data_IF_055247116785
#
_entry.id   IF_055247116785
#
_cell.length_a   1.000
_cell.length_b   1.000
_cell.length_c   1.000
_cell.angle_alpha   90.00
_cell.angle_beta   90.00
_cell.angle_gamma   90.00
#
_symmetry.space_group_name_H-M   'P 1'
#
loop_
_entity.id
_entity.type
_entity.pdbx_description
1 polymer ?
#
# COMPACT_ATOMS: atom_id res chain seq x y z
N UNK A 1 -49.88 0.80 -14.09
CA UNK A 1 -50.76 0.08 -13.08
C UNK A 1 -50.70 -1.07 -12.72
N UNK A 2 -50.22 -2.11 -11.99
CA UNK A 2 -49.80 -0.85 -10.33
C UNK A 2 -48.63 -2.48 -9.64
N UNK A 3 -47.73 -1.65 -9.10
CA UNK A 3 -47.24 -1.57 -7.62
C UNK A 3 -46.76 -3.01 -6.71
N UNK A 4 -45.69 -2.82 -6.80
CA UNK A 4 -44.79 -3.85 -5.87
C UNK A 4 -45.13 -3.30 -4.73
N UNK A 5 -45.25 -4.44 -3.22
CA UNK A 5 -45.01 -4.24 -2.47
C UNK A 5 -43.67 -5.43 -1.77
N UNK A 6 -42.59 -4.79 -1.28
CA UNK A 6 -42.09 -5.61 -0.74
C UNK A 6 -42.67 -5.25 0.96
N UNK A 7 -42.64 -6.46 1.25
CA UNK A 7 -43.03 -6.34 2.83
C UNK A 7 -41.86 -7.31 3.47
N UNK A 8 -40.83 -6.85 4.12
CA UNK A 8 -39.94 -7.45 4.99
C UNK A 8 -40.53 -8.39 6.08
N UNK A 9 -40.06 -9.83 6.27
CA UNK A 9 -40.70 -10.59 7.32
C UNK A 9 -39.46 -10.49 8.09
N UNK A 10 -39.49 -10.26 9.40
CA UNK A 10 -38.70 -10.70 10.38
C UNK A 10 -39.70 -11.36 11.53
N UNK A 11 -39.58 -12.14 12.16
CA UNK A 11 -40.07 -12.97 13.43
C UNK A 11 -40.58 -14.47 12.74
N UNK A 12 -40.75 -15.56 13.82
CA UNK A 12 -40.00 -15.90 15.07
C UNK A 12 -39.98 -17.31 14.32
N UNK A 13 -39.28 -17.99 16.14
CA UNK A 13 -39.80 -18.75 16.69
C UNK A 13 -38.37 -19.47 18.27
N UNK A 14 -38.57 -19.69 19.37
CA UNK A 14 -37.96 -19.84 19.84
C UNK A 14 -38.76 -21.44 20.59
N UNK A 15 -38.01 -22.20 21.09
CA UNK A 15 -38.03 -23.04 22.64
C UNK A 15 -37.13 -24.33 22.28
N UNK A 16 -35.93 -24.53 22.95
CA UNK A 16 -36.55 -25.87 24.09
C UNK A 16 -35.16 -25.48 25.00
N UNK A 17 -35.83 -25.66 26.34
CA UNK A 17 -34.68 -25.93 27.29
C UNK A 17 -34.95 -27.24 28.17
N UNK A 18 -33.77 -27.72 28.90
CA UNK A 18 -33.82 -29.10 29.89
C UNK A 18 -32.45 -28.74 30.28
N UNK A 19 -31.69 -28.00 31.40
CA UNK A 19 -31.80 -29.09 32.30
C UNK A 19 -30.50 -29.82 32.99
N UNK A 20 -29.81 -30.01 33.35
CA UNK A 20 -29.23 -29.38 34.53
C UNK A 20 -28.01 -29.78 35.06
N UNK A 21 -27.03 -29.46 35.75
CA UNK A 21 -26.14 -29.89 36.27
C UNK A 21 -24.77 -29.39 36.86
N UNK A 22 -25.01 -29.20 38.76
CA UNK A 22 -24.79 -28.50 39.72
C UNK A 22 -23.44 -28.89 40.14
N UNK A 23 -22.63 -27.53 40.47
CA UNK A 23 -21.46 -27.34 41.72
C UNK A 23 -20.04 -27.85 41.21
N UNK A 24 -19.20 -26.58 41.04
CA UNK A 24 -18.02 -26.69 42.16
C UNK A 24 -17.79 -25.05 42.24
N UNK A 25 -17.96 -24.75 43.43
CA UNK A 25 -17.12 -23.43 43.50
C UNK A 25 -15.68 -23.88 44.13
N UNK A 26 -14.88 -22.83 43.25
CA UNK A 26 -13.25 -23.27 43.41
C UNK A 26 -13.01 -21.74 43.95
N UNK A 27 -12.45 -21.91 45.14
CA UNK A 27 -12.14 -20.52 45.93
C UNK A 27 -10.69 -19.46 45.07
N UNK A 28 -11.55 -18.18 45.11
CA UNK A 28 -10.63 -16.99 44.36
C UNK A 28 -9.57 -16.79 44.93
N UNK A 29 -8.34 -17.28 44.13
CA UNK A 29 -6.95 -17.12 44.44
C UNK A 29 -7.00 -15.10 44.23
N UNK A 30 -6.59 -14.72 45.01
CA UNK A 30 -6.36 -12.67 44.73
C UNK A 30 -5.20 -13.31 44.24
N UNK A 31 -5.55 -12.90 42.80
CA UNK A 31 -3.93 -11.93 41.88
C UNK A 31 -3.83 -10.88 42.27
N UNK A 32 -2.57 -11.03 42.78
CA UNK A 32 -2.17 -9.50 43.53
C UNK A 32 -2.04 -8.67 41.59
N UNK A 33 -2.78 -7.18 42.52
CA UNK A 33 -2.93 -6.33 41.48
C UNK A 33 -1.65 -6.12 41.03
N UNK A 34 -1.47 -6.36 39.76
CA UNK A 34 -0.36 -5.54 38.91
C UNK A 34 -0.72 -4.24 38.43
N UNK A 35 -0.38 -3.23 38.96
CA UNK A 35 -1.05 -1.92 38.33
C UNK A 35 -0.62 -2.20 37.22
N UNK A 36 -1.50 -2.20 36.38
CA UNK A 36 -1.52 -1.68 34.84
C UNK A 36 -0.73 0.00 34.63
N UNK A 37 0.59 -0.24 33.85
CA UNK A 37 0.85 1.11 33.47
C UNK A 37 0.31 2.04 33.28
N UNK A 38 -0.25 3.17 34.14
CA UNK A 38 -0.68 4.50 33.77
C UNK A 38 -0.77 4.53 31.98
N UNK A 39 -1.41 4.31 31.16
CA UNK A 39 -1.05 4.84 29.93
C UNK A 39 -1.47 6.55 29.83
N UNK A 40 -0.54 7.27 29.75
CA UNK A 40 -0.82 8.49 29.27
C UNK A 40 -0.74 8.63 27.74
N UNK A 41 -1.62 9.10 27.18
CA UNK A 41 -1.60 9.53 25.95
C UNK A 41 -0.49 10.70 25.55
N UNK A 42 -0.09 10.74 25.14
CA UNK A 42 0.91 11.27 24.12
C UNK A 42 0.76 12.06 23.26
N UNK A 43 0.91 13.52 23.33
CA UNK A 43 0.52 14.51 22.20
C UNK A 43 1.46 14.42 20.65
N UNK A 44 0.74 15.05 19.95
CA UNK A 44 1.63 15.10 18.85
C UNK A 44 3.10 16.38 19.60
N UNK A 45 2.63 17.37 20.15
CA UNK A 45 3.29 18.21 20.61
C UNK A 45 4.82 17.14 21.45
N UNK A 46 4.72 16.56 22.27
CA UNK A 46 5.36 15.79 23.09
C UNK A 46 6.19 14.84 22.01
N UNK A 47 5.76 14.29 20.87
CA UNK A 47 6.64 13.42 20.39
C UNK A 47 7.67 14.61 19.04
N UNK A 48 6.64 15.37 18.81
CA UNK A 48 7.69 16.47 18.19
C UNK A 48 8.99 16.91 18.80
N UNK A 49 8.55 17.38 20.05
CA UNK A 49 9.93 18.14 21.14
C UNK A 49 10.73 17.21 21.25
N UNK A 50 9.90 15.92 22.12
CA UNK A 50 11.08 15.51 23.02
C UNK A 50 11.48 14.24 22.81
N UNK A 51 10.72 13.51 20.91
CA UNK A 51 11.08 12.10 20.87
C UNK A 51 12.45 11.94 20.28
N UNK A 52 12.41 11.10 19.75
CA UNK A 52 14.38 10.63 18.98
C UNK A 52 14.10 11.41 18.11
N UNK A 53 13.19 11.98 17.49
CA UNK A 53 13.94 12.43 15.87
C UNK A 53 12.97 13.98 16.09
N UNK A 54 13.51 14.55 17.16
CA UNK A 54 12.63 15.98 17.29
C UNK A 54 13.65 17.05 16.81
N UNK A 55 15.08 16.99 16.11
CA UNK A 55 15.28 18.07 15.15
C UNK A 55 14.93 17.87 14.05
N UNK A 56 14.56 16.70 13.42
CA UNK A 56 13.78 16.86 12.18
C UNK A 56 12.69 17.27 11.91
N UNK A 57 11.63 16.74 13.13
CA UNK A 57 10.15 17.10 13.16
C UNK A 57 9.66 18.44 13.71
N UNK A 58 10.96 19.02 14.98
CA UNK A 58 10.20 20.40 15.06
C UNK A 58 10.71 21.27 14.18
N UNK A 59 10.74 21.16 12.99
CA UNK A 59 10.53 21.72 11.68
C UNK A 59 9.44 22.26 11.22
N UNK A 60 8.72 21.08 11.39
CA UNK A 60 8.08 20.71 10.03
C UNK A 60 6.41 20.94 10.84
N UNK A 61 5.20 22.03 10.01
CA UNK A 61 4.16 22.27 10.72
C UNK A 61 3.04 20.89 10.23
N UNK A 62 2.16 20.56 10.72
CA UNK A 62 1.18 19.72 11.32
C UNK A 62 -0.16 19.87 11.86
N UNK A 63 -1.17 19.82 11.12
CA UNK A 63 -2.22 19.84 11.13
C UNK A 63 -2.90 18.60 11.33
N UNK A 64 -4.02 18.35 12.22
CA UNK A 64 -5.00 17.36 12.69
C UNK A 64 -5.92 17.07 11.15
N UNK A 65 -6.35 16.03 11.26
CA UNK A 65 -7.03 15.64 9.96
C UNK A 65 -8.36 16.11 10.23
N UNK A 66 -9.16 17.27 9.45
CA UNK A 66 -10.28 17.86 9.58
C UNK A 66 -11.29 17.49 8.84
N UNK A 67 -12.28 17.95 8.89
CA UNK A 67 -13.69 17.48 7.61
C UNK A 67 -13.43 17.85 6.66
N UNK A 68 -12.60 18.61 5.96
CA UNK A 68 -12.42 19.03 4.72
C UNK A 68 -11.43 17.99 3.90
N UNK A 69 -10.37 17.92 4.71
CA UNK A 69 -9.40 16.21 4.24
C UNK A 69 -10.56 15.45 3.80
N UNK A 70 -11.16 15.08 4.91
CA UNK A 70 -11.71 13.83 5.05
C UNK A 70 -12.82 13.47 3.88
N UNK A 71 -13.60 14.72 3.82
CA UNK A 71 -14.19 15.10 2.31
C UNK A 71 -13.48 14.64 1.18
N UNK A 72 -12.60 15.00 1.27
CA UNK A 72 -11.36 14.90 0.06
C UNK A 72 -11.22 14.30 -0.10
N UNK A 73 -10.80 13.18 1.17
CA UNK A 73 -10.40 11.59 0.79
C UNK A 73 -11.34 10.62 0.01
N UNK A 74 -12.65 11.01 0.21
CA UNK A 74 -13.90 10.16 -0.23
C UNK A 74 -14.71 10.53 -1.50
N UNK A 75 -14.03 11.66 -2.58
CA UNK A 75 -14.35 11.51 -3.46
C UNK A 75 -14.12 10.70 -4.37
N UNK A 76 -14.93 10.50 -5.31
CA UNK A 76 -15.68 9.31 -6.29
C UNK A 76 -14.50 9.40 -7.35
N UNK A 77 -13.25 8.53 -7.47
CA UNK A 77 -11.81 7.81 -8.48
C UNK A 77 -12.82 7.63 -9.81
N UNK A 78 -13.89 7.06 -9.58
CA UNK A 78 -14.61 6.10 -10.56
C UNK A 78 -14.64 8.05 -12.08
N UNK A 79 -15.64 9.00 -10.91
CA UNK A 79 -15.66 10.42 -11.79
C UNK A 79 -14.37 11.46 -12.18
N UNK A 80 -13.38 11.31 -10.83
CA UNK A 80 -12.44 12.24 -10.56
C UNK A 80 -11.14 11.16 -10.37
N UNK A 81 -10.72 10.19 -12.03
CA UNK A 81 -9.69 9.70 -10.93
C UNK A 81 -8.46 10.19 -10.95
N UNK A 82 -8.18 11.79 -11.46
CA UNK A 82 -7.19 12.34 -10.78
C UNK A 82 -6.94 12.46 -9.39
N UNK A 83 -8.00 12.42 -8.81
CA UNK A 83 -7.90 12.52 -7.13
C UNK A 83 -6.96 11.86 -6.24
N UNK A 84 -6.90 10.41 -6.94
CA UNK A 84 -5.86 9.47 -6.38
C UNK A 84 -4.65 9.77 -6.24
N UNK A 85 -3.81 10.72 -7.30
CA UNK A 85 -2.04 11.20 -7.01
C UNK A 85 -2.30 12.31 -6.03
N UNK A 86 -3.79 12.63 -5.77
CA UNK A 86 -3.79 14.33 -4.52
C UNK A 86 -4.00 12.93 -3.01
N UNK A 87 -4.77 12.20 -3.06
CA UNK A 87 -4.52 11.44 -1.95
C UNK A 87 -3.48 10.83 -1.62
N UNK A 88 -2.91 10.33 -2.39
CA UNK A 88 -1.09 9.45 -2.30
C UNK A 88 -0.32 10.77 -1.98
N UNK A 89 -0.51 11.69 -2.06
CA UNK A 89 0.19 12.65 -1.75
C UNK A 89 0.08 13.30 -0.48
N UNK A 90 -1.29 13.70 0.06
CA UNK A 90 -1.91 14.40 1.66
C UNK A 90 -1.46 12.78 2.10
N UNK A 91 -1.69 11.82 2.47
CA UNK A 91 -1.39 10.48 3.39
C UNK A 91 0.37 10.55 3.36
N UNK A 92 1.24 11.04 2.49
CA UNK A 92 2.93 10.92 2.77
C UNK A 92 2.85 11.64 3.84
N UNK A 93 3.57 11.26 4.37
CA UNK A 93 4.33 11.68 5.89
C UNK A 93 3.04 12.19 7.05
N UNK A 94 2.16 11.46 6.75
CA UNK A 94 1.14 11.94 8.28
C UNK A 94 1.53 11.06 9.18
N UNK A 95 1.23 11.49 10.27
CA UNK A 95 1.73 11.09 11.46
C UNK A 95 0.24 10.35 12.22
N UNK A 96 0.42 9.39 12.89
CA UNK A 96 -0.36 8.45 13.31
C UNK A 96 -0.44 8.51 14.77
N UNK A 97 -1.33 9.01 15.81
CA UNK A 97 -1.10 8.76 17.10
C UNK A 97 -2.41 8.21 17.57
N UNK A 98 -1.69 7.04 18.37
CA UNK A 98 -2.87 6.02 18.92
C UNK A 98 -2.34 5.85 20.89
N UNK A 99 -2.76 6.27 21.41
CA UNK A 99 -2.14 5.90 22.96
C UNK A 99 -0.93 6.49 23.28
N UNK A 100 -0.46 6.19 23.18
CA UNK A 100 0.81 6.32 23.89
C UNK A 100 2.28 5.95 22.66
N UNK A 101 1.74 5.57 21.18
CA UNK A 101 2.53 5.71 20.15
C UNK A 101 2.26 6.17 19.47
N UNK A 102 3.39 6.85 18.88
CA UNK A 102 3.08 8.14 17.88
C UNK A 102 3.83 7.31 16.21
N UNK A 103 3.74 7.17 14.98
CA UNK A 103 4.04 6.72 14.12
C UNK A 103 3.95 7.57 12.66
N UNK A 104 5.08 7.94 12.03
CA UNK A 104 5.34 8.51 10.20
C UNK A 104 5.15 7.58 9.30
N UNK A 105 3.99 7.64 8.69
CA UNK A 105 4.14 7.09 7.26
C UNK A 105 4.96 7.79 6.54
N UNK A 106 6.04 7.10 5.85
CA UNK A 106 7.28 7.55 5.17
C UNK A 106 6.97 7.48 3.54
N UNK A 107 6.37 5.98 3.74
CA UNK A 107 5.85 6.01 2.02
C UNK A 107 4.75 5.65 2.19
N UNK A 108 3.92 5.40 0.74
CA UNK A 108 2.12 5.17 1.17
C UNK A 108 2.38 4.51 -0.23
N UNK A 109 1.12 3.74 -1.05
CA UNK A 109 0.89 3.29 -2.30
C UNK A 109 -1.25 3.49 -1.65
N UNK A 110 -1.19 4.14 -2.81
CA UNK A 110 -3.19 3.96 -2.46
C UNK A 110 -4.02 3.17 -4.01
N UNK A 111 -5.01 2.74 -3.61
CA UNK A 111 -5.50 2.00 -4.82
C UNK A 111 -7.55 2.02 -4.67
N UNK A 112 -7.79 1.77 -5.64
CA UNK A 112 -8.85 1.60 -5.98
C UNK A 112 -9.72 0.84 -5.04
N UNK A 113 -11.04 0.60 -4.03
CA UNK A 113 -11.71 -0.04 -3.39
C UNK A 113 -12.52 -1.16 -4.56
N UNK A 114 -13.07 -0.68 -5.68
CA UNK A 114 -13.56 -1.59 -6.70
C UNK A 114 -12.70 -1.70 -7.70
N UNK A 115 -12.86 -3.31 -8.58
CA UNK A 115 -12.42 -3.57 -9.29
C UNK A 115 -12.76 -2.49 -10.63
N UNK A 116 -14.06 -1.82 -10.70
CA UNK A 116 -14.20 -1.14 -11.82
C UNK A 116 -13.29 0.27 -12.04
N UNK A 117 -12.57 0.59 -11.18
CA UNK A 117 -11.84 1.29 -10.80
C UNK A 117 -9.83 1.28 -10.32
N UNK A 118 -10.24 -0.04 -10.03
CA UNK A 118 -8.95 -0.65 -9.83
C UNK A 118 -8.69 -2.03 -10.03
N UNK A 119 -7.72 -2.41 -10.48
CA UNK A 119 -7.92 -4.18 -10.49
C UNK A 119 -7.28 -4.68 -9.00
N UNK A 120 -6.28 -4.21 -8.46
CA UNK A 120 -6.22 -4.15 -7.15
C UNK A 120 -6.55 -3.69 -6.34
N UNK A 121 -7.88 -4.13 -6.19
CA UNK A 121 -9.07 -3.60 -4.82
C UNK A 121 -9.14 -4.69 -3.93
N UNK A 122 -10.04 -4.38 -2.80
CA UNK A 122 -10.21 -4.97 -1.95
C UNK A 122 -11.49 -5.84 -2.29
N UNK A 123 -10.97 -7.15 -2.09
CA UNK A 123 -12.10 -8.34 -3.09
C UNK A 123 -12.95 -8.27 -2.16
N UNK A 124 -14.01 -8.55 -1.96
CA UNK A 124 -15.60 -8.79 -1.64
C UNK A 124 -15.65 -10.42 -1.81
N UNK A 125 -15.46 -11.03 -2.35
CA UNK A 125 -15.80 -12.05 -2.47
C UNK A 125 -16.14 -13.27 -1.47
N UNK A 126 -17.07 -13.60 -0.99
CA UNK A 126 -17.51 -14.74 0.14
C UNK A 126 -17.33 -15.99 -0.47
N UNK A 127 -16.54 -16.89 0.80
CA UNK A 127 -16.21 -17.80 0.75
C UNK A 127 -16.56 -18.92 1.19
N UNK A 128 -17.21 -20.25 1.16
CA UNK A 128 -18.04 -21.02 2.32
C UNK A 128 -18.69 -19.71 3.25
N UNK A 129 -19.37 -18.94 2.63
CA UNK A 129 -20.23 -18.25 3.37
C UNK A 129 -20.00 -17.32 4.00
N UNK A 130 -18.36 -17.17 4.39
CA UNK A 130 -17.79 -16.01 5.20
C UNK A 130 -17.78 -15.25 5.00
N UNK A 131 -18.17 -14.24 5.01
CA UNK A 131 -18.19 -12.29 4.42
C UNK A 131 -16.40 -11.87 5.25
N UNK A 132 -15.45 -11.65 4.20
CA UNK A 132 -14.49 -11.05 4.39
C UNK A 132 -14.31 -9.94 4.81
N UNK A 133 -13.18 -9.85 5.85
CA UNK A 133 -12.78 -9.02 6.58
C UNK A 133 -12.21 -7.60 6.15
N UNK A 134 -13.19 -6.56 5.80
CA UNK A 134 -13.25 -5.29 5.06
C UNK A 134 -12.48 -4.38 5.98
N UNK A 135 -11.54 -3.83 5.29
CA UNK A 135 -10.78 -2.49 6.47
C UNK A 135 -11.77 -1.61 6.31
N UNK A 136 -13.04 -1.36 6.25
CA UNK A 136 -14.27 -0.44 6.82
C UNK A 136 -14.27 -0.93 8.38
N UNK A 137 -15.11 -0.02 8.65
CA UNK A 137 -15.22 -0.26 10.21
C UNK A 137 -16.55 -1.03 10.17
N UNK A 138 -17.36 -1.85 11.25
CA UNK A 138 -18.41 -1.83 11.47
C UNK A 138 -19.17 -0.20 11.72
N UNK A 139 -20.41 -0.24 11.46
CA UNK A 139 -21.25 0.71 11.57
C UNK A 139 -21.18 1.84 12.60
N UNK A 140 -20.79 1.02 13.92
CA UNK A 140 -20.68 2.03 14.94
C UNK A 140 -18.89 2.28 15.54
N UNK A 141 -17.85 2.08 14.39
CA UNK A 141 -16.39 2.00 14.98
C UNK A 141 -15.85 3.83 13.85
N UNK A 142 -16.54 4.25 14.22
CA UNK A 142 -15.98 5.88 13.15
C UNK A 142 -15.37 6.75 13.75
N UNK A 143 -14.09 7.06 12.80
CA UNK A 143 -13.57 7.87 13.58
C UNK A 143 -13.94 9.56 13.25
N UNK A 144 -14.82 9.55 12.29
CA UNK A 144 -15.05 11.21 11.60
C UNK A 144 -16.89 10.78 11.66
N UNK A 145 -18.15 11.25 11.96
CA UNK A 145 -19.27 11.38 11.95
C UNK A 145 -19.80 11.62 10.38
N UNK A 146 -19.18 11.84 9.38
CA UNK A 146 -19.03 12.20 7.55
C UNK A 146 -18.06 11.45 7.21
N UNK A 147 -17.22 10.68 7.72
CA UNK A 147 -16.14 10.07 6.76
C UNK A 147 -15.70 8.53 7.38
N UNK A 148 -15.98 7.43 6.36
CA UNK A 148 -15.69 6.42 6.87
C UNK A 148 -14.15 5.63 6.71
N UNK A 149 -13.45 6.24 7.73
CA UNK A 149 -11.82 6.47 7.76
C UNK A 149 -11.63 5.38 8.91
N UNK A 150 -10.67 4.73 8.52
CA UNK A 150 -10.27 3.58 9.01
C UNK A 150 -8.79 3.03 9.35
N UNK A 151 -8.48 3.45 10.47
CA UNK A 151 -6.68 2.22 10.68
C UNK A 151 -7.29 1.03 11.05
N UNK A 152 -6.81 0.14 10.05
CA UNK A 152 -6.40 -1.26 10.99
C UNK A 152 -4.73 -1.51 10.40
N UNK A 153 -4.86 -2.44 11.54
CA UNK A 153 -2.99 -3.11 11.52
C UNK A 153 -3.58 -4.76 11.24
N UNK A 154 -4.20 -5.33 9.81
CA UNK A 154 -4.69 -6.51 9.63
C UNK A 154 -3.82 -7.51 9.58
N UNK A 155 -3.99 -8.52 10.97
CA UNK A 155 -3.36 -9.84 10.57
C UNK A 155 -3.69 -10.23 9.74
N UNK A 156 -2.95 -10.90 8.55
CA UNK A 156 -3.30 -11.86 7.79
C UNK A 156 -3.97 -12.94 8.03
N UNK A 157 -5.45 -13.29 8.10
CA UNK A 157 -5.66 -13.80 8.96
C UNK A 157 -6.23 -15.33 8.22
N UNK A 158 -4.97 -16.04 7.53
CA UNK A 158 -5.34 -17.49 7.91
C UNK A 158 -6.34 -18.65 8.47
N UNK A 159 -7.36 -18.67 7.49
CA UNK A 159 -8.48 -19.48 7.69
C UNK A 159 -9.22 -20.23 5.95
N UNK A 160 -8.36 -20.87 5.63
CA UNK A 160 -9.13 -21.50 4.60
C UNK A 160 -9.13 -21.04 2.71
N UNK A 161 -8.01 -19.62 2.77
CA UNK A 161 -7.81 -18.70 1.27
C UNK A 161 -6.48 -18.47 1.10
N UNK A 162 -5.77 -19.31 0.35
CA UNK A 162 -4.43 -18.76 0.31
C UNK A 162 -3.61 -17.41 1.09
N UNK A 163 -2.52 -19.05 1.51
CA UNK A 163 -1.34 -18.21 2.23
C UNK A 163 -0.69 -17.04 1.55
N UNK A 164 -1.08 -15.67 2.34
CA UNK A 164 0.09 -14.75 2.13
C UNK A 164 0.49 -14.71 3.67
N UNK A 165 2.21 -14.86 3.13
CA UNK A 165 3.05 -14.93 4.41
C UNK A 165 3.45 -13.64 5.19
N UNK A 166 2.92 -12.66 4.77
CA UNK A 166 2.92 -10.98 4.69
C UNK A 166 3.25 -10.07 5.97
N UNK A 167 3.01 -11.06 6.78
CA UNK A 167 2.79 -10.69 8.23
C UNK A 167 1.15 -8.80 8.25
N UNK A 168 1.87 -8.28 9.32
CA UNK A 168 0.40 -7.22 9.80
C UNK A 168 0.60 -6.06 8.71
N UNK A 169 -0.44 -5.79 7.69
CA UNK A 169 -0.39 -4.34 7.35
C UNK A 169 -1.04 -3.41 7.73
N UNK A 170 -0.33 -2.04 7.62
CA UNK A 170 -0.96 -0.93 8.17
C UNK A 170 -2.09 -0.01 6.99
N UNK A 171 -3.19 0.22 6.68
CA UNK A 171 -4.02 0.31 6.16
C UNK A 171 -4.91 1.42 6.52
N UNK A 172 -5.19 2.24 5.91
CA UNK A 172 -6.03 3.76 5.72
C UNK A 172 -7.20 3.52 5.06
N UNK A 173 -8.46 2.71 5.22
CA UNK A 173 -9.45 2.56 4.38
C UNK A 173 -10.11 3.47 4.63
N UNK A 174 -10.55 3.98 3.50
CA UNK A 174 -11.67 5.24 3.11
C UNK A 174 -12.95 4.80 2.03
N UNK A 175 -14.45 5.29 1.87
CA UNK A 175 -15.32 4.68 1.07
C UNK A 175 -15.09 4.10 -0.53
N UNK A 176 -14.29 5.52 -0.81
CA UNK A 176 -13.88 5.21 -2.80
C UNK A 176 -12.06 4.45 -2.61
N UNK A 177 -11.21 4.41 -1.59
CA UNK A 177 -9.68 3.84 -1.80
C UNK A 177 -9.44 3.24 -0.55
N UNK A 178 -8.30 2.62 -0.34
CA UNK A 178 -7.63 2.59 0.45
C UNK A 178 -6.13 2.69 0.65
N UNK A 179 -5.02 2.83 1.45
CA UNK A 179 -3.82 3.21 1.44
C UNK A 179 -3.06 2.47 2.11
N UNK A 180 -1.97 1.59 1.55
CA UNK A 180 -1.26 0.88 2.00
C UNK A 180 0.08 1.71 2.59
N UNK A 181 0.32 1.49 3.92
CA UNK A 181 1.82 1.78 4.29
C UNK A 181 2.86 0.98 3.82
N UNK A 182 4.15 1.39 3.14
CA UNK A 182 4.86 0.79 2.39
C UNK A 182 6.44 1.03 3.16
N UNK A 183 6.28 2.38 3.88
CA UNK A 183 7.39 2.49 5.23
C UNK A 183 6.81 3.33 6.09
N UNK A 184 7.42 3.31 7.36
CA UNK A 184 6.80 3.69 8.39
C UNK A 184 7.86 3.83 9.83
N UNK A 185 7.91 4.64 10.37
CA UNK A 185 8.80 4.88 11.65
C UNK A 185 7.86 5.19 12.67
N UNK A 186 8.66 4.86 14.16
CA UNK A 186 7.96 5.48 15.21
C UNK A 186 8.90 6.44 15.49
N UNK A 187 7.86 7.57 16.12
CA UNK A 187 8.22 8.67 16.37
C UNK A 187 8.49 8.87 18.08
N UNK A 188 7.78 8.06 19.09
CA UNK A 188 7.98 7.87 20.27
C UNK A 188 9.16 6.88 20.85
N UNK A 189 9.68 6.11 20.13
CA UNK A 189 10.53 5.54 20.64
C UNK A 189 11.66 4.96 19.26
N UNK A 190 12.88 4.76 19.82
CA UNK A 190 13.94 4.46 18.86
C UNK A 190 14.02 3.07 18.29
N UNK A 191 13.38 2.95 17.63
CA UNK A 191 13.19 1.64 16.87
C UNK A 191 13.41 1.76 14.85
N UNK A 192 13.86 0.44 14.39
CA UNK A 192 14.02 0.55 13.13
C UNK A 192 12.81 0.53 12.11
N UNK A 193 12.92 1.35 11.10
CA UNK A 193 11.77 1.89 10.19
C UNK A 193 10.91 0.19 9.64
N UNK A 194 9.48 0.45 10.04
CA UNK A 194 9.40 -0.58 8.79
C UNK A 194 9.59 -0.33 7.25
N UNK A 195 10.12 -1.15 6.25
CA UNK A 195 10.31 -0.95 5.05
C UNK A 195 10.00 -1.91 4.35
N UNK A 196 8.52 -1.59 3.82
CA UNK A 196 7.65 -2.92 3.15
C UNK A 196 6.23 -2.99 3.38
N UNK A 197 5.51 -3.50 2.96
CA UNK A 197 4.20 -3.90 3.29
C UNK A 197 3.48 -4.23 4.95
N UNK A 198 4.71 -4.79 5.38
CA UNK A 198 4.42 -4.75 7.15
C UNK A 198 4.93 -3.87 7.81
N UNK A 199 4.43 -3.61 9.09
CA UNK A 199 4.45 -2.89 9.80
C UNK A 199 4.44 -3.47 11.73
N UNK A 200 5.16 -3.00 12.54
CA UNK A 200 5.24 -3.49 13.79
C UNK A 200 4.84 -2.19 14.91
N UNK A 201 4.78 -0.97 13.73
CA UNK A 201 4.55 -0.05 14.74
C UNK A 201 3.78 0.04 16.13
N UNK A 202 2.52 -0.84 15.46
CA UNK A 202 1.45 -0.52 16.40
C UNK A 202 0.76 -1.52 17.41
N UNK A 203 1.88 -2.46 16.91
CA UNK A 203 1.38 -4.72 16.94
C UNK A 203 -0.21 -4.49 17.00
N UNK A 204 -0.35 -5.35 17.78
CA UNK A 204 -2.08 -5.74 18.09
C UNK A 204 -2.70 -4.66 18.70
N UNK A 205 -2.30 -3.73 18.52
CA UNK A 205 -2.87 -2.39 19.99
C UNK A 205 -3.43 -1.21 19.85
N UNK A 206 -4.05 -1.24 18.29
CA UNK A 206 -4.51 0.30 17.73
C UNK A 206 -5.93 0.20 18.12
N UNK A 207 -6.40 0.86 19.12
CA UNK A 207 -8.14 1.54 18.91
C UNK A 207 -8.52 2.10 17.90
N UNK A 208 -9.32 2.42 17.36
CA UNK A 208 -9.99 3.10 16.01
C UNK A 208 -10.43 4.01 16.77
N UNK A 209 -11.17 4.33 17.88
CA UNK A 209 -11.77 5.18 18.47
C UNK A 209 -10.63 6.20 19.25
N UNK A 210 -9.76 6.15 19.18
CA UNK A 210 -8.71 7.28 19.58
C UNK A 210 -7.72 7.62 18.64
N UNK A 211 -7.78 7.35 17.30
CA UNK A 211 -6.68 7.23 16.49
C UNK A 211 -6.48 9.25 16.57
N UNK A 212 -5.23 9.86 16.62
CA UNK A 212 -5.56 11.46 15.73
C UNK A 212 -4.39 10.93 14.78
N UNK A 213 -4.91 11.82 13.95
CA UNK A 213 -4.52 11.24 12.30
C UNK A 213 -3.75 13.06 11.93
N UNK A 214 -2.04 13.19 11.87
CA UNK A 214 -1.69 14.60 11.67
C UNK A 214 -1.05 14.89 10.32
N UNK A 215 -1.90 15.58 9.62
CA UNK A 215 -1.34 15.64 8.21
C UNK A 215 -0.38 16.85 8.30
N UNK A 216 1.17 16.70 7.42
CA UNK A 216 2.07 17.62 7.14
C UNK A 216 1.40 18.41 6.17
N UNK A 217 1.76 19.94 6.85
CA UNK A 217 0.66 21.23 6.20
C UNK A 217 1.46 21.31 4.67
N UNK A 218 2.58 20.86 4.19
CA UNK A 218 3.27 20.99 2.96
C UNK A 218 2.51 19.49 2.23
N UNK A 219 2.52 18.58 2.46
CA UNK A 219 1.13 17.15 1.57
C UNK A 219 0.19 18.06 1.36
N UNK A 220 -0.42 18.86 2.60
CA UNK A 220 -2.43 18.95 1.97
C UNK A 220 -1.73 20.07 1.18
N UNK A 221 -1.04 20.94 1.05
CA UNK A 221 -0.66 22.04 -0.59
C UNK A 221 -0.33 21.05 -1.34
N UNK A 222 0.31 20.58 -1.60
CA UNK A 222 0.51 19.50 -2.51
C UNK A 222 -0.75 18.87 -3.35
N UNK A 223 -1.49 18.39 -1.97
CA UNK A 223 -2.72 17.49 -2.41
C UNK A 223 -3.55 18.68 -3.02
N UNK A 224 -3.72 19.99 -2.58
CA UNK A 224 -5.07 20.77 -2.79
C UNK A 224 -4.75 21.43 -4.34
N UNK A 225 -3.43 21.64 -4.89
CA UNK A 225 -2.93 21.41 -6.01
C UNK A 225 -3.56 20.43 -7.05
N UNK A 226 -3.10 18.90 -6.49
CA UNK A 226 -3.64 18.36 -7.15
C UNK A 226 -5.01 17.90 -7.32
N UNK A 227 -6.06 18.26 -6.70
CA UNK A 227 -6.92 17.77 -6.25
C UNK A 227 -8.04 18.78 -7.65
N UNK A 228 -7.37 19.96 -7.78
CA UNK A 228 -8.13 20.83 -8.87
C UNK A 228 -7.37 20.91 -10.32
N UNK A 229 -6.54 19.76 -10.85
CA UNK A 229 -5.76 19.39 -11.82
C UNK A 229 -6.67 18.12 -12.32
N UNK A 230 -7.83 18.18 -13.30
CA UNK A 230 -8.42 16.54 -13.47
C UNK A 230 -7.29 16.26 -13.99
N UNK A 231 -6.75 17.32 -15.44
CA UNK A 231 -5.98 16.20 -15.89
C UNK A 231 -4.52 15.61 -15.68
N UNK A 232 -4.20 15.42 -14.28
CA UNK A 232 -3.44 15.31 -13.74
C UNK A 232 -3.14 13.55 -13.82
N UNK A 233 -2.41 13.43 -13.77
CA UNK A 233 -1.84 11.47 -14.28
C UNK A 233 -0.37 11.08 -13.23
N UNK A 234 -0.12 11.81 -12.19
CA UNK A 234 0.98 11.89 -11.24
C UNK A 234 1.19 12.82 -10.30
N UNK A 235 1.85 12.73 -9.60
CA UNK A 235 2.15 13.29 -7.92
C UNK A 235 3.54 14.62 -8.26
N UNK A 236 4.25 13.93 -8.87
CA UNK A 236 5.99 14.79 -9.25
C UNK A 236 5.91 14.85 -10.96
N UNK A 237 6.71 15.86 -11.07
CA UNK A 237 6.92 15.23 -12.97
C UNK A 237 8.29 14.45 -12.58
N UNK A 238 8.92 14.47 -11.74
CA UNK A 238 10.50 13.74 -11.59
C UNK A 238 9.90 12.59 -10.65
N UNK A 239 10.99 11.48 -11.05
CA UNK A 239 10.99 9.95 -10.49
C UNK A 239 9.63 9.90 -10.85
N UNK A 240 9.41 9.08 -12.11
CA UNK A 240 8.40 8.38 -12.32
C UNK A 240 7.95 6.97 -11.95
N UNK A 241 8.88 5.95 -12.04
CA UNK A 241 8.82 4.66 -11.55
C UNK A 241 8.82 4.96 -10.47
N UNK A 242 9.35 5.77 -9.10
CA UNK A 242 9.02 5.31 -7.68
C UNK A 242 7.96 5.80 -7.16
N UNK A 243 7.07 6.83 -8.65
CA UNK A 243 5.90 6.74 -7.96
C UNK A 243 4.70 5.62 -8.23
N UNK A 244 5.04 4.60 -8.84
CA UNK A 244 4.86 3.29 -9.11
C UNK A 244 4.72 2.34 -7.97
N UNK A 245 3.22 1.54 -7.56
CA UNK A 245 3.52 0.53 -6.91
C UNK A 245 3.74 -0.51 -6.92
N UNK A 246 4.43 -0.57 -5.87
CA UNK A 246 4.91 -2.47 -5.54
C UNK A 246 3.85 -3.55 -5.75
N UNK A 247 3.47 -3.64 -6.81
CA UNK A 247 2.57 -4.81 -7.71
C UNK A 247 3.41 -6.10 -8.06
N UNK A 248 2.90 -7.56 -7.93
CA UNK A 248 4.04 -8.63 -8.49
C UNK A 248 2.42 -9.24 -9.35
N UNK A 249 1.38 -9.06 -9.80
CA UNK A 249 0.33 -9.38 -10.36
C UNK A 249 -0.44 -8.18 -11.71
N UNK A 250 -0.90 -9.17 -12.63
CA UNK A 250 -2.16 -8.29 -13.77
C UNK A 250 -1.34 -7.33 -14.05
N UNK A 251 0.09 -7.42 -14.69
CA UNK A 251 0.66 -6.57 -15.82
C UNK A 251 0.03 -6.40 -16.60
N UNK A 252 -0.45 -6.50 -17.07
CA UNK A 252 -1.70 -6.90 -18.68
C UNK A 252 -2.32 -5.42 -18.36
N UNK A 253 -2.62 -5.30 -17.46
CA UNK A 253 -3.76 -3.92 -16.97
C UNK A 253 -2.97 -2.59 -16.63
N UNK A 254 -3.92 -1.59 -17.53
CA UNK A 254 -3.45 -0.43 -17.30
C UNK A 254 -3.11 0.41 -16.06
N UNK A 255 -3.66 -0.10 -14.60
CA UNK A 255 -4.09 0.48 -13.39
C UNK A 255 -2.76 0.23 -12.67
N UNK A 256 -2.32 -0.40 -13.20
CA UNK A 256 -0.56 -1.00 -12.54
C UNK A 256 0.18 -0.13 -12.33
N UNK A 257 0.07 0.62 -13.99
CA UNK A 257 0.98 2.08 -14.18
C UNK A 257 0.27 3.11 -14.10
N UNK A 258 -0.51 3.12 -13.08
CA UNK A 258 -0.85 4.25 -12.11
C UNK A 258 0.33 5.23 -11.00
N UNK A 259 0.68 5.84 -11.30
CA UNK A 259 1.90 7.15 -10.62
C UNK A 259 0.83 6.99 -9.55
N UNK A 260 0.67 6.91 -8.13
CA UNK A 260 0.18 7.07 -7.06
C UNK A 260 0.74 6.26 -5.62
N UNK A 261 1.74 6.17 -5.76
CA UNK A 261 2.89 5.63 -4.82
C UNK A 261 3.86 7.12 -4.29
N UNK A 262 3.69 7.40 -2.92
CA UNK A 262 4.46 8.56 -2.26
C UNK A 262 4.90 8.53 -1.37
N UNK A 263 6.15 9.38 -1.21
CA UNK A 263 7.44 9.10 -0.19
C UNK A 263 6.88 10.67 0.62
N UNK A 264 6.93 10.41 2.04
CA UNK A 264 7.28 12.02 2.66
C UNK A 264 8.03 13.02 2.42
N UNK A 265 8.13 13.85 2.84
CA UNK A 265 9.16 14.98 2.05
C UNK A 265 10.49 14.86 2.89
N UNK A 266 10.82 13.90 4.05
CA UNK A 266 11.61 13.21 4.58
C UNK A 266 12.62 12.24 3.60
N UNK A 267 11.67 11.54 3.38
CA UNK A 267 12.18 10.10 2.42
C UNK A 267 11.81 10.13 0.73
N UNK A 268 11.69 11.15 0.10
CA UNK A 268 11.50 11.77 -1.25
C UNK A 268 13.06 11.66 -1.35
N UNK A 269 13.52 10.84 -1.52
CA UNK A 269 15.26 10.82 -2.18
C UNK A 269 15.33 9.24 -2.49
N UNK A 270 16.59 8.91 -3.17
CA UNK A 270 16.57 7.97 -3.63
C UNK A 270 17.14 6.80 -2.72
N UNK A 271 17.71 7.14 -1.75
CA UNK A 271 18.14 6.19 -0.85
C UNK A 271 17.39 5.82 0.41
N UNK A 272 16.46 6.77 0.60
CA UNK A 272 15.32 6.57 1.65
C UNK A 272 13.74 5.93 1.19
N UNK A 273 13.52 5.86 -0.09
CA UNK A 273 12.87 5.55 -0.86
C UNK A 273 12.83 3.39 -0.79
N UNK A 274 11.50 2.79 -0.41
CA UNK A 274 11.25 1.39 -0.91
C UNK A 274 11.59 1.03 -1.74
N UNK A 275 12.83 0.25 -2.53
CA UNK A 275 12.85 -0.08 -3.95
C UNK A 275 11.37 -1.15 -4.43
N UNK A 276 11.25 -0.85 -5.43
CA UNK A 276 9.92 -1.44 -5.91
C UNK A 276 10.76 -2.89 -7.58
N UNK A 277 9.65 -3.47 -7.89
CA UNK A 277 10.31 -4.14 -8.93
C UNK A 277 10.75 -3.11 -10.40
N UNK A 278 9.98 -2.07 -10.06
CA UNK A 278 10.41 -0.93 -11.31
C UNK A 278 11.39 0.19 -11.47
N UNK A 279 12.08 -0.01 -9.74
CA UNK A 279 13.54 0.72 -9.26
C UNK A 279 14.37 -0.14 -8.49
N UNK A 280 14.16 -1.61 -8.61
CA UNK A 280 15.65 -2.11 -8.02
C UNK A 280 16.63 -2.27 -9.18
N UNK A 281 16.41 -2.20 -10.14
CA UNK A 281 17.77 -1.93 -11.27
C UNK A 281 18.57 -0.46 -10.84
N UNK A 282 18.28 0.11 -9.95
CA UNK A 282 18.81 1.47 -9.59
C UNK A 282 19.88 1.47 -8.97
N UNK A 283 19.96 0.22 -7.54
CA UNK A 283 20.31 0.02 -6.70
C UNK A 283 21.94 -0.25 -6.90
N UNK A 284 22.74 0.37 -6.37
CA UNK A 284 24.82 0.40 -6.62
C UNK A 284 24.98 -0.71 -6.41
N UNK A 285 24.43 -1.36 -5.21
CA UNK A 285 24.85 -2.37 -4.14
C UNK A 285 24.87 -3.73 -5.08
N UNK A 286 24.12 -3.90 -5.96
CA UNK A 286 24.01 -5.14 -7.01
C UNK A 286 24.98 -5.45 -7.86
N UNK A 287 25.67 -6.05 -8.65
CA UNK A 287 26.29 -6.71 -9.77
C UNK A 287 25.15 -6.06 -11.03
N UNK A 288 25.92 -5.89 -12.23
CA UNK A 288 25.10 -5.40 -13.58
C UNK A 288 24.20 -6.25 -14.25
N UNK A 289 25.46 -7.77 -14.05
CA UNK A 289 24.64 -8.88 -14.58
C UNK A 289 23.75 -9.68 -13.52
N UNK A 290 23.36 -9.08 -12.57
CA UNK A 290 22.46 -9.87 -11.77
C UNK A 290 21.38 -10.22 -11.62
N UNK A 291 20.44 -11.55 -12.00
CA UNK A 291 19.15 -11.78 -12.53
C UNK A 291 18.16 -10.80 -11.75
N UNK A 292 18.31 -10.36 -10.48
CA UNK A 292 17.41 -9.09 -10.17
C UNK A 292 17.46 -7.95 -10.83
N UNK A 293 18.75 -7.74 -11.00
CA UNK A 293 18.86 -6.60 -12.07
C UNK A 293 18.06 -6.55 -13.24
N UNK A 294 18.65 -7.77 -13.94
CA UNK A 294 18.11 -7.86 -15.27
C UNK A 294 16.06 -7.96 -15.22
N UNK A 295 15.67 -8.78 -14.47
CA UNK A 295 14.15 -8.56 -13.97
C UNK A 295 13.83 -7.16 -14.02
N UNK A 296 14.09 -6.17 -13.24
CA UNK A 296 13.57 -5.10 -12.85
C UNK A 296 14.11 -4.72 -13.70
N UNK A 297 15.22 -4.49 -15.18
CA UNK A 297 15.16 -3.94 -16.06
C UNK A 297 14.27 -4.02 -17.25
N UNK A 298 13.65 -5.40 -17.25
CA UNK A 298 12.60 -5.36 -17.94
C UNK A 298 11.47 -4.81 -17.56
N UNK A 299 10.91 -5.22 -16.24
CA UNK A 299 9.22 -4.30 -15.43
C UNK A 299 9.84 -2.76 -15.78
N UNK A 300 10.94 -2.02 -15.97
CA UNK A 300 11.48 -0.83 -15.70
C UNK A 300 10.93 -0.45 -17.23
N UNK A 301 11.20 -1.06 -18.14
CA UNK A 301 11.33 -0.82 -19.82
C UNK A 301 9.90 -0.67 -20.03
N UNK A 302 9.17 -1.86 -19.81
CA UNK A 302 7.81 -2.17 -20.20
C UNK A 302 6.87 -0.63 -19.12
N UNK A 303 7.29 0.11 -17.83
CA UNK A 303 6.52 0.21 -17.37
C UNK A 303 6.94 2.12 -18.23
N UNK A 304 8.33 2.14 -18.62
CA UNK A 304 8.59 3.39 -19.47
C UNK A 304 7.72 3.24 -20.82
N UNK A 305 7.16 1.90 -20.96
CA UNK A 305 6.44 2.07 -22.55
C UNK A 305 5.47 2.96 -22.21
N UNK A 306 4.71 2.09 -21.39
CA UNK A 306 3.55 2.77 -21.14
C UNK A 306 3.79 3.89 -20.28
N UNK A 307 4.15 4.65 -19.30
CA UNK A 307 4.30 6.05 -19.22
C UNK A 307 4.29 7.24 -20.57
N UNK A 308 5.21 6.67 -21.48
CA UNK A 308 5.59 7.59 -22.44
C UNK A 308 4.22 7.68 -23.03
N UNK A 309 3.67 6.75 -23.41
CA UNK A 309 2.37 7.06 -23.92
C UNK A 309 1.18 7.39 -23.08
N UNK A 310 0.94 7.46 -21.79
CA UNK A 310 0.25 8.32 -21.01
C UNK A 310 1.08 9.78 -21.13
N UNK A 311 1.77 10.07 -21.25
CA UNK A 311 2.73 11.90 -21.33
C UNK A 311 2.28 12.12 -22.54
N UNK A 312 2.04 11.43 -23.39
CA UNK A 312 2.18 11.32 -25.12
C UNK A 312 0.61 12.07 -25.22
N UNK A 313 -0.56 11.76 -24.05
CA UNK A 313 -1.50 11.91 -24.60
C UNK A 313 -2.28 11.09 -25.26
N UNK A 314 -1.63 10.04 -25.17
CA UNK A 314 -2.84 8.67 -25.78
C UNK A 314 -3.97 8.84 -24.75
N UNK A 315 -4.66 8.31 -25.78
CA UNK A 315 -6.10 7.96 -24.82
C UNK A 315 -6.41 6.72 -23.67
N UNK A 316 -6.56 7.03 -23.16
CA UNK A 316 -6.15 5.72 -21.84
C UNK A 316 -6.83 4.12 -22.52
N UNK A 317 -7.73 4.12 -23.06
CA UNK A 317 -8.15 2.69 -23.98
C UNK A 317 -7.38 2.23 -25.27
N UNK A 318 -6.38 3.21 -25.15
CA UNK A 318 -5.65 3.18 -26.86
C UNK A 318 -3.86 2.70 -25.97
N UNK A 319 -3.66 2.92 -24.32
CA UNK A 319 -2.41 2.40 -24.51
C UNK A 319 -2.22 1.12 -24.69
N UNK A 320 -1.26 0.39 -25.28
CA UNK A 320 -1.21 -0.78 -25.36
C UNK A 320 0.57 -0.73 -24.75
N UNK A 321 1.29 -0.33 -24.53
CA UNK A 321 3.01 -0.60 -24.41
C UNK A 321 3.63 -1.24 -25.14
N UNK A 322 4.94 -1.65 -25.29
CA UNK A 322 5.02 -2.23 -26.25
C UNK A 322 6.62 -2.68 -25.55
N UNK A 323 6.89 -3.93 -25.36
CA UNK A 323 8.24 -4.82 -24.90
C UNK A 323 8.66 -5.16 -26.16
N UNK A 324 9.58 -4.15 -26.56
CA UNK A 324 11.02 -4.88 -28.01
C UNK A 324 11.77 -6.04 -27.40
N UNK A 325 11.92 -7.20 -28.94
CA UNK A 325 12.53 -8.11 -28.56
C UNK A 325 14.04 -7.95 -28.53
N UNK A 326 14.57 -7.11 -29.60
CA UNK A 326 16.09 -6.80 -29.47
C UNK A 326 16.39 -6.46 -28.03
N UNK A 327 15.52 -5.66 -27.10
CA UNK A 327 15.50 -5.19 -25.74
C UNK A 327 16.01 -6.62 -24.71
N UNK A 328 15.10 -7.63 -25.22
CA UNK A 328 14.67 -8.86 -24.19
C UNK A 328 16.07 -9.80 -24.80
N UNK A 329 16.53 -9.78 -26.17
CA UNK A 329 17.87 -10.63 -26.02
C UNK A 329 19.06 -10.25 -25.37
N UNK A 330 19.28 -9.06 -25.45
CA UNK A 330 20.32 -8.57 -24.68
C UNK A 330 20.06 -8.47 -23.06
N UNK A 331 18.30 -8.91 -22.57
CA UNK A 331 18.93 -8.94 -21.39
C UNK A 331 19.21 -10.42 -21.26
N UNK A 332 18.66 -11.44 -21.87
CA UNK A 332 18.98 -12.66 -21.92
C UNK A 332 20.39 -13.00 -21.71
N UNK A 333 20.93 -11.94 -22.77
CA UNK A 333 22.43 -12.35 -22.81
C UNK A 333 23.46 -11.99 -21.43
N UNK A 334 22.73 -10.98 -20.26
CA UNK A 334 22.98 -10.51 -19.31
C UNK A 334 22.86 -11.86 -18.20
N UNK A 335 21.94 -12.88 -18.27
CA UNK A 335 21.93 -13.34 -17.32
C UNK A 335 22.31 -14.61 -17.16
N UNK A 336 22.59 -15.63 -15.93
CA UNK A 336 23.68 -16.66 -15.60
C UNK A 336 23.26 -17.74 -16.74
N UNK A 337 24.30 -18.69 -17.04
CA UNK A 337 23.90 -19.46 -18.27
C UNK A 337 22.85 -20.65 -17.33
N UNK A 338 21.65 -21.07 -18.02
CA UNK A 338 20.91 -22.02 -16.87
C UNK A 338 20.04 -21.39 -16.26
N UNK A 339 20.03 -20.61 -15.83
CA UNK A 339 19.22 -19.64 -14.77
C UNK A 339 17.98 -19.98 -14.85
N UNK A 340 16.96 -19.69 -13.87
CA UNK A 340 14.85 -19.54 -14.19
C UNK A 340 14.56 -18.50 -14.91
N UNK A 341 15.53 -17.30 -14.36
CA UNK A 341 15.20 -16.23 -14.90
C UNK A 341 15.39 -16.20 -16.47
N UNK A 342 16.40 -16.36 -17.10
CA UNK A 342 17.01 -16.79 -18.10
C UNK A 342 15.65 -17.29 -19.35
N UNK A 343 15.52 -18.42 -18.75
CA UNK A 343 14.64 -19.86 -19.72
C UNK A 343 13.17 -18.85 -19.33
N UNK A 344 12.33 -17.98 -18.50
CA UNK A 344 11.58 -17.15 -18.36
C UNK A 344 11.85 -16.18 -19.86
N UNK A 345 12.67 -15.59 -19.63
CA UNK A 345 12.75 -14.66 -20.67
C UNK A 345 13.09 -15.03 -21.83
N UNK A 346 13.95 -16.53 -22.38
CA UNK A 346 13.76 -17.41 -23.56
C UNK A 346 11.84 -17.50 -23.78
N UNK A 347 11.27 -17.41 -22.84
CA UNK A 347 9.58 -18.70 -23.08
C UNK A 347 8.75 -16.95 -23.36
N UNK A 348 9.26 -15.96 -23.03
CA UNK A 348 9.13 -14.38 -23.25
C UNK A 348 9.35 -14.26 -24.92
N UNK A 349 10.74 -14.05 -25.76
CA UNK A 349 11.09 -14.08 -27.08
C UNK A 349 10.00 -15.25 -27.86
N UNK A 350 9.37 -16.83 -27.35
CA UNK A 350 8.33 -17.19 -27.92
C UNK A 350 7.34 -16.98 -28.57
N UNK A 351 6.57 -15.59 -27.33
CA UNK A 351 6.13 -15.25 -27.96
C UNK A 351 5.60 -14.27 -29.08
N UNK A 352 6.51 -14.01 -29.89
CA UNK A 352 6.62 -12.84 -30.46
C UNK A 352 6.38 -13.48 -31.90
N UNK A 353 5.76 -12.91 -32.64
CA UNK A 353 5.16 -13.53 -34.06
C UNK A 353 6.43 -13.69 -35.17
N UNK A 354 6.46 -14.08 -36.02
CA UNK A 354 8.01 -14.40 -37.13
C UNK A 354 8.17 -13.28 -37.75
N UNK A 355 7.45 -11.97 -37.78
CA UNK A 355 7.98 -11.03 -38.16
C UNK A 355 7.76 -9.57 -37.19
N UNK A 356 7.17 -9.71 -36.14
CA UNK A 356 6.88 -8.56 -35.38
C UNK A 356 8.28 -8.35 -34.12
N UNK A 357 8.72 -7.51 -34.17
CA UNK A 357 10.05 -6.63 -33.17
C UNK A 357 9.99 -6.41 -31.93
N UNK A 358 8.09 -6.37 -31.41
CA UNK A 358 7.64 -5.96 -30.27
C UNK A 358 6.42 -6.56 -30.08
N UNK A 359 6.29 -6.97 -28.75
CA UNK A 359 4.72 -7.36 -27.93
C UNK A 359 4.07 -6.17 -27.77
N UNK A 360 2.55 -6.55 -27.46
CA UNK A 360 1.95 -5.33 -26.47
C UNK A 360 1.88 -6.20 -25.39
N UNK A 361 1.74 -5.08 -24.48
CA UNK A 361 2.03 -5.16 -23.06
C UNK A 361 0.48 -5.10 -22.20
N UNK A 362 -0.63 -4.26 -22.58
CA UNK A 362 -1.58 -4.19 -22.35
C UNK A 362 -2.80 -5.24 -22.81
N UNK A 363 -3.60 -6.43 -22.33
CA UNK A 363 -4.07 -7.07 -22.67
C UNK A 363 -3.59 -8.49 -23.22
N UNK A 364 -2.65 -8.36 -23.05
CA UNK A 364 -1.31 -9.56 -22.92
C UNK A 364 -1.29 -10.51 -21.75
N UNK A 365 -2.17 -11.46 -21.62
CA UNK A 365 -2.19 -12.51 -20.57
C UNK A 365 -1.17 -13.78 -20.34
N UNK A 366 -1.17 -13.69 -21.67
CA UNK A 366 0.18 -14.97 -21.52
C UNK A 366 1.48 -14.40 -21.27
N UNK A 367 2.00 -13.06 -21.82
CA UNK A 367 3.26 -12.31 -21.37
C UNK A 367 3.20 -12.19 -19.78
N UNK A 368 1.90 -11.64 -19.25
CA UNK A 368 1.67 -11.10 -18.07
C UNK A 368 1.81 -12.73 -16.77
N UNK A 369 1.51 -14.05 -17.35
CA UNK A 369 2.15 -15.15 -16.62
C UNK A 369 3.31 -15.17 -16.43
N UNK A 370 4.31 -14.74 -17.23
CA UNK A 370 5.81 -15.30 -17.47
C UNK A 370 6.12 -14.16 -16.64
N UNK A 371 5.82 -12.40 -16.63
CA UNK A 371 5.88 -11.34 -15.79
C UNK A 371 5.37 -11.28 -13.91
N UNK A 372 4.12 -12.24 -13.70
CA UNK A 372 4.20 -12.93 -12.67
C UNK A 372 4.96 -13.76 -12.03
N UNK A 373 5.64 -14.49 -12.61
CA UNK A 373 7.00 -15.83 -12.16
C UNK A 373 8.02 -14.62 -12.05
N UNK A 374 8.06 -13.75 -13.13
CA UNK A 374 9.56 -12.61 -12.93
C UNK A 374 9.62 -11.99 -11.24
N UNK A 375 7.86 -11.43 -11.23
CA UNK A 375 7.60 -10.99 -10.00
C UNK A 375 8.59 -11.35 -8.97
N UNK A 376 7.64 -12.75 -8.81
CA UNK A 376 7.74 -13.82 -7.82
C UNK A 376 9.64 -13.86 -7.56
N UNK A 377 10.10 -14.50 -8.62
CA UNK A 377 11.37 -14.59 -8.21
C UNK A 377 12.90 -13.10 -7.99
N UNK A 378 11.58 -12.18 -7.85
CA UNK A 378 12.82 -10.68 -7.54
C UNK A 378 12.02 -10.61 -6.12
N UNK A 379 11.35 -10.81 -5.63
CA UNK A 379 10.89 -10.68 -4.35
C UNK A 379 12.54 -11.04 -3.48
N UNK A 380 12.92 -11.88 -2.78
CA UNK A 380 13.87 -12.19 -2.32
C UNK A 380 14.94 -10.98 -2.04
N UNK A 381 15.17 -10.67 -3.84
CA UNK A 381 16.16 -9.41 -4.12
C UNK A 381 15.81 -8.32 -3.12
N UNK A 382 14.52 -7.49 -3.49
CA UNK A 382 13.97 -6.71 -2.91
C UNK A 382 13.84 -6.50 -1.39
N UNK A 383 13.09 -7.51 -0.54
CA UNK A 383 13.36 -7.82 0.58
C UNK A 383 14.99 -7.34 1.01
N UNK A 384 15.85 -8.31 0.60
CA UNK A 384 16.87 -7.84 1.29
C UNK A 384 17.87 -6.06 0.85
N UNK A 385 17.35 -5.51 -0.25
CA UNK A 385 17.99 -4.27 -0.69
C UNK A 385 17.26 -3.47 0.22
N UNK A 386 15.87 -3.55 0.55
CA UNK A 386 14.83 -2.70 1.74
C UNK A 386 15.46 -3.01 2.95
N UNK A 387 16.25 -3.66 3.58
CA UNK A 387 16.32 -3.77 4.40
C UNK A 387 18.03 -2.51 4.21
N UNK A 388 18.46 -2.15 3.31
CA UNK A 388 19.29 -1.25 3.64
C UNK A 388 18.62 -0.30 3.56
N UNK A 389 17.49 0.34 2.64
CA UNK A 389 16.98 1.34 3.04
C UNK A 389 16.30 2.48 4.67
N UNK A 390 15.81 0.70 5.04
CA UNK A 390 15.71 1.39 6.74
C UNK A 390 17.10 1.36 7.39
N UNK A 391 18.10 1.20 7.28
CA UNK A 391 19.44 1.34 7.84
C UNK A 391 19.63 3.07 7.06
N UNK A 392 19.41 3.06 5.77
CA UNK A 392 19.89 4.60 5.33
C UNK A 392 18.71 5.85 6.35
N UNK A 393 17.50 5.37 6.34
CA UNK A 393 16.59 6.37 7.15
C UNK A 393 17.23 6.89 8.20
N UNK A 394 17.44 5.76 8.93
CA UNK A 394 18.16 5.99 10.74
C UNK A 394 19.72 6.64 10.42
N UNK A 395 20.32 6.39 9.26
CA UNK A 395 21.41 7.74 9.08
C UNK A 395 21.47 8.71 8.59
N UNK A 396 20.06 9.15 8.24
CA UNK A 396 19.83 10.52 7.33
C UNK A 396 19.49 11.44 8.64
N UNK A 397 18.15 10.68 9.19
CA UNK A 397 17.44 11.24 10.26
C UNK A 397 18.37 11.49 11.22
N UNK A 398 18.50 12.43 11.77
CA UNK A 398 19.49 13.07 13.07
C UNK A 398 18.56 12.70 14.34
N UNK A 399 19.63 12.04 15.10
CA UNK A 399 18.70 11.14 16.58
C UNK A 399 19.19 12.84 17.42
N UNK A 400 18.85 12.97 18.63
CA UNK A 400 18.84 13.72 19.78
C UNK A 400 20.18 12.99 20.61
#
# INVERSE_FOLDING_TARGET
MGEENFLLIHEKRWTNVCNDEIMSITPVVKKRVVEEPVNIDISLRDVVTNGPYSKLFLKEDFIEMNEKMTKRLNDDWSTFPHVRFACAALLSGMVIINHNKALIVNCNEVYGRTKSVDEHHEGFIIKKGIVPTSSLPPPLQRIFDYALLTFRVLPYLDHDFIDDDHGHKLILGTKTFNSLSTSSLRLDILEKPNVGPTTSGFGNSLDPAIIKIFINQQSWKTAENLFMKQSNQYIHNYDSLYQLRQLQTRFDKLSIYSRCRAASVQTDNHICQPYTIFTFANCDNIKDDSDGRVMSLVFRQIALSIIRQQDSGVAADKIVGFLEKTFLERMILKCSNDGKTKRILESITELYEHNTSSIQIIGNNQLNSYLETLAELLCPYLCRVNKHVSDAIIQTFPTD
#
